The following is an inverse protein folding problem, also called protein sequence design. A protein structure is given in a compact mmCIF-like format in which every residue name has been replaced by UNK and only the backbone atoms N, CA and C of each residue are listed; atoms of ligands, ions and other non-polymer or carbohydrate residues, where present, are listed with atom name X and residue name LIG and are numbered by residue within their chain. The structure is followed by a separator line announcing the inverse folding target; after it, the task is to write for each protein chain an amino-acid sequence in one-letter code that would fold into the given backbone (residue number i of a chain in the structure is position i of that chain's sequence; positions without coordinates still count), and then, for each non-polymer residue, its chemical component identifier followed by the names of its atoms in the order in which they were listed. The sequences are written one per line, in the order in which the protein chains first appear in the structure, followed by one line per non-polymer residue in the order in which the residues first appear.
data_IF_129312584916
#
_entry.id   IF_129312584916
#
_cell.length_a   1.000
_cell.length_b   1.000
_cell.length_c   1.000
_cell.angle_alpha   90.00
_cell.angle_beta   90.00
_cell.angle_gamma   90.00
#
_symmetry.space_group_name_H-M   'P 1'
#
loop_
_entity.id
_entity.type
_entity.pdbx_description
1 polymer ?
#
# COMPACT_ATOMS: atom_id res chain seq x y z
N UNK A 1 48.34 -40.38 37.19
CA UNK A 1 46.87 -40.20 37.01
C UNK A 1 46.34 -39.01 36.49
N UNK A 2 46.82 -37.58 37.29
CA UNK A 2 46.17 -36.55 37.79
C UNK A 2 46.88 -35.48 36.75
N UNK A 3 47.30 -35.83 35.70
CA UNK A 3 47.71 -35.50 34.20
C UNK A 3 46.83 -35.43 33.14
N UNK A 4 46.35 -36.79 33.29
CA UNK A 4 45.46 -37.58 32.02
C UNK A 4 43.80 -36.91 32.34
N UNK A 5 43.67 -36.82 33.70
CA UNK A 5 42.03 -36.34 33.76
C UNK A 5 42.20 -34.82 33.33
N UNK A 6 43.52 -34.10 33.66
CA UNK A 6 43.56 -32.47 33.25
C UNK A 6 43.27 -32.49 31.81
N UNK A 7 44.02 -33.43 31.26
CA UNK A 7 44.20 -33.42 29.68
C UNK A 7 42.50 -33.89 28.55
N UNK A 8 41.75 -34.66 29.06
CA UNK A 8 40.90 -34.97 29.16
C UNK A 8 39.67 -33.86 29.19
N UNK A 9 39.80 -33.19 30.37
CA UNK A 9 39.19 -32.15 30.93
C UNK A 9 39.23 -30.94 29.51
N UNK A 10 40.32 -30.40 29.91
CA UNK A 10 40.91 -29.22 28.45
C UNK A 10 40.06 -29.98 27.60
N UNK A 11 40.09 -30.99 27.29
CA UNK A 11 39.82 -31.34 25.01
C UNK A 11 38.41 -31.62 25.63
N UNK A 12 37.35 -32.03 26.58
CA UNK A 12 36.28 -31.70 26.87
C UNK A 12 35.60 -30.05 26.63
N UNK A 13 36.29 -29.23 27.67
CA UNK A 13 36.41 -27.99 27.00
C UNK A 13 36.41 -27.43 25.89
N UNK A 14 37.27 -27.60 25.13
CA UNK A 14 37.90 -27.09 23.73
C UNK A 14 36.43 -27.45 22.75
N UNK A 15 35.84 -29.03 23.11
CA UNK A 15 35.06 -29.54 21.71
C UNK A 15 33.93 -28.67 22.64
N UNK A 16 33.37 -28.62 23.77
CA UNK A 16 31.98 -27.38 24.05
C UNK A 16 32.08 -26.44 23.55
N UNK A 17 33.56 -26.04 23.91
CA UNK A 17 33.46 -24.23 23.00
C UNK A 17 33.40 -24.45 21.51
N UNK A 18 33.90 -25.16 20.84
CA UNK A 18 33.88 -25.52 19.29
C UNK A 18 32.44 -25.62 18.94
N UNK A 19 31.42 -26.29 19.83
CA UNK A 19 30.54 -26.38 19.42
C UNK A 19 29.38 -24.93 19.68
N UNK A 20 29.70 -24.21 20.67
CA UNK A 20 29.15 -23.36 21.41
C UNK A 20 29.36 -22.16 20.34
N UNK A 21 30.72 -22.04 19.54
CA UNK A 21 31.21 -21.22 18.68
C UNK A 21 30.55 -21.54 17.34
N UNK A 22 30.48 -22.46 17.08
CA UNK A 22 29.23 -23.06 15.75
C UNK A 22 28.07 -22.71 15.97
N UNK A 23 27.59 -22.83 16.64
CA UNK A 23 25.90 -22.41 17.22
C UNK A 23 26.11 -20.58 16.82
N UNK A 24 26.96 -20.06 17.86
CA UNK A 24 26.45 -18.44 17.90
C UNK A 24 26.97 -18.18 15.97
N UNK A 25 27.77 -18.71 14.89
CA UNK A 25 28.45 -17.93 14.01
C UNK A 25 26.72 -18.34 13.11
N UNK A 26 25.89 -19.78 13.09
CA UNK A 26 24.99 -20.64 12.36
C UNK A 26 23.15 -19.34 12.91
N UNK A 27 23.38 -18.87 13.94
CA UNK A 27 22.57 -18.13 14.68
C UNK A 27 22.69 -16.74 13.85
N UNK A 28 23.54 -15.84 13.93
CA UNK A 28 24.35 -14.66 13.15
C UNK A 28 24.22 -14.81 11.89
N UNK A 29 24.24 -15.54 10.82
CA UNK A 29 24.13 -16.59 9.83
C UNK A 29 22.64 -16.08 9.30
N UNK A 30 22.07 -16.91 10.06
CA UNK A 30 20.28 -17.02 9.75
C UNK A 30 19.78 -15.65 10.33
N UNK A 31 20.24 -14.84 11.33
CA UNK A 31 19.34 -13.37 11.68
C UNK A 31 19.99 -12.82 10.37
N UNK A 32 21.39 -12.57 10.08
CA UNK A 32 21.57 -11.65 8.67
C UNK A 32 20.98 -12.09 7.37
N UNK A 33 20.44 -13.20 7.00
CA UNK A 33 19.79 -13.69 6.00
C UNK A 33 18.25 -13.03 6.56
N UNK A 34 17.72 -13.42 7.31
CA UNK A 34 16.63 -12.52 7.88
C UNK A 34 16.20 -11.41 7.47
N UNK A 35 17.17 -10.23 7.98
CA UNK A 35 17.42 -8.63 7.81
C UNK A 35 17.54 -8.56 6.43
N UNK A 36 18.57 -9.46 5.53
CA UNK A 36 18.80 -9.14 3.99
C UNK A 36 17.24 -9.50 3.33
N UNK A 37 16.44 -10.64 3.87
CA UNK A 37 15.30 -10.60 3.65
C UNK A 37 13.80 -9.36 3.80
N UNK A 38 14.21 -9.12 5.09
CA UNK A 38 13.34 -7.67 5.80
C UNK A 38 13.54 -6.44 4.03
N UNK A 39 14.77 -6.31 4.43
CA UNK A 39 15.38 -4.86 3.41
C UNK A 39 15.00 -5.45 1.56
N UNK A 40 14.96 -6.72 1.66
CA UNK A 40 14.43 -6.89 0.08
C UNK A 40 12.97 -6.53 -0.10
N UNK A 41 12.22 -6.94 0.99
CA UNK A 41 10.74 -6.93 1.35
C UNK A 41 9.64 -5.64 1.06
N UNK A 42 10.74 -4.69 2.16
CA UNK A 42 10.76 -3.72 1.87
C UNK A 42 10.87 -2.81 0.83
N UNK A 43 12.15 -3.04 0.15
CA UNK A 43 12.34 -2.51 -0.93
C UNK A 43 11.16 -2.69 -2.25
N UNK A 44 10.76 -3.89 -1.97
CA UNK A 44 9.54 -4.27 -2.90
C UNK A 44 8.41 -3.95 -2.77
N UNK A 45 7.68 -3.03 -1.36
CA UNK A 45 6.67 -2.93 -1.14
C UNK A 45 7.05 -0.99 -1.48
N UNK A 46 8.59 -0.63 -1.46
CA UNK A 46 9.11 0.94 -1.71
C UNK A 46 8.12 1.02 -3.22
N UNK A 47 8.58 -0.34 -3.93
CA UNK A 47 8.32 -0.13 -5.56
C UNK A 47 6.83 -0.23 -5.43
N UNK A 48 5.89 -1.25 -5.26
CA UNK A 48 4.81 -1.26 -5.22
C UNK A 48 3.96 0.23 -5.26
N UNK A 49 4.83 0.90 -3.86
CA UNK A 49 3.92 2.09 -3.34
C UNK A 49 4.39 3.25 -4.72
N UNK A 50 5.30 3.19 -4.63
CA UNK A 50 5.78 4.21 -6.55
C UNK A 50 5.15 3.70 -7.78
N UNK A 51 5.01 2.83 -7.95
CA UNK A 51 3.83 2.43 -9.01
C UNK A 51 2.66 2.66 -8.78
N UNK A 52 2.08 2.73 -7.55
CA UNK A 52 0.51 3.02 -7.24
C UNK A 52 0.40 4.30 -7.40
N UNK A 53 1.34 5.54 -6.83
CA UNK A 53 1.56 6.86 -7.24
C UNK A 53 1.61 7.20 -8.46
N UNK A 54 2.06 6.58 -9.31
CA UNK A 54 2.24 6.68 -10.87
C UNK A 54 1.10 6.67 -11.56
N UNK A 55 0.68 5.79 -10.89
CA UNK A 55 -1.27 5.02 -11.51
C UNK A 55 -1.97 6.19 -11.05
N UNK A 56 -2.02 7.10 -9.64
CA UNK A 56 -3.05 7.48 -9.19
C UNK A 56 -2.49 9.44 -9.75
N UNK A 57 -1.36 9.45 -10.30
CA UNK A 57 -0.80 10.65 -11.24
C UNK A 57 -1.92 10.73 -12.17
N UNK A 58 -1.44 9.74 -13.42
CA UNK A 58 -2.26 9.62 -14.67
C UNK A 58 -3.74 9.53 -14.21
N UNK A 59 -4.04 9.13 -13.29
CA UNK A 59 -5.49 9.37 -13.15
C UNK A 59 -6.25 10.48 -12.93
N UNK A 60 -5.46 11.46 -11.99
CA UNK A 60 -5.86 12.72 -11.77
C UNK A 60 -6.68 13.57 -12.84
N UNK A 61 -6.30 14.14 -14.02
CA UNK A 61 -6.95 14.74 -14.59
C UNK A 61 -8.47 13.89 -15.20
N UNK A 62 -8.21 13.08 -15.66
CA UNK A 62 -9.83 12.56 -16.24
C UNK A 62 -10.17 12.58 -14.93
N UNK A 63 -10.08 12.02 -13.88
CA UNK A 63 -11.42 12.52 -12.45
C UNK A 63 -11.81 13.45 -12.43
N UNK A 64 -11.21 14.28 -12.35
CA UNK A 64 -11.25 16.04 -12.30
C UNK A 64 -12.45 16.64 -13.48
N UNK A 65 -11.84 16.17 -14.55
CA UNK A 65 -12.41 16.62 -15.66
C UNK A 65 -14.37 15.87 -15.71
N UNK A 66 -14.52 14.60 -15.21
CA UNK A 66 -15.61 14.10 -15.13
C UNK A 66 -16.34 14.60 -14.09
N UNK A 67 -15.54 14.92 -13.16
CA UNK A 67 -15.93 15.64 -11.34
C UNK A 67 -16.80 16.89 -12.26
N UNK A 68 -15.83 17.86 -13.10
CA UNK A 68 -16.51 18.99 -13.27
C UNK A 68 -16.89 18.97 -14.15
N UNK A 69 -17.42 18.19 -15.25
CA UNK A 69 -18.34 17.39 -16.24
C UNK A 69 -20.06 17.79 -15.61
N UNK A 70 -19.76 16.49 -14.84
CA UNK A 70 -21.10 16.19 -13.84
C UNK A 70 -21.67 17.10 -12.75
N UNK A 71 -20.23 18.06 -12.38
CA UNK A 71 -20.94 19.06 -11.72
C UNK A 71 -21.37 20.39 -12.42
N UNK A 72 -21.43 20.59 -13.52
CA UNK A 72 -22.07 21.50 -14.62
C UNK A 72 -23.41 21.17 -14.94
N UNK A 73 -23.07 20.13 -15.34
CA UNK A 73 -24.52 19.14 -15.82
C UNK A 73 -25.89 19.63 -14.19
N UNK A 74 -25.32 19.11 -13.66
CA UNK A 74 -26.07 19.37 -12.08
C UNK A 74 -26.68 20.84 -11.50
N UNK A 75 -25.74 21.57 -11.58
CA UNK A 75 -26.00 22.71 -11.52
C UNK A 75 -26.68 23.66 -12.57
N UNK A 76 -26.89 23.21 -14.08
CA UNK A 76 -27.68 23.74 -14.78
C UNK A 76 -29.19 23.36 -15.18
N UNK A 77 -28.88 22.22 -14.01
CA UNK A 77 -30.22 20.87 -14.41
C UNK A 77 -30.77 20.44 -16.36
N UNK A 78 -29.19 20.24 -16.14
CA UNK A 78 -29.19 19.52 -18.18
C UNK A 78 -28.32 18.22 -17.81
N UNK A 79 -28.90 17.25 -18.33
CA UNK A 79 -28.42 16.13 -18.25
C UNK A 79 -27.61 15.96 -19.95
N UNK A 80 -27.91 16.76 -20.71
CA UNK A 80 -27.87 17.04 -22.42
C UNK A 80 -26.19 16.94 -21.93
N UNK A 81 -25.99 17.53 -20.82
CA UNK A 81 -24.16 18.30 -21.04
C UNK A 81 -23.35 17.33 -21.02
N UNK A 82 -24.17 16.33 -20.84
CA UNK A 82 -23.25 14.51 -20.38
C UNK A 82 -23.03 13.94 -21.87
N UNK A 83 -23.62 14.63 -23.12
CA UNK A 83 -23.48 13.96 -24.45
C UNK A 83 -23.17 13.29 -25.10
N UNK A 84 -22.33 11.94 -24.56
CA UNK A 84 -21.67 10.89 -24.79
C UNK A 84 -21.23 10.05 -24.07
N UNK A 85 -20.83 8.84 -24.19
CA UNK A 85 -20.01 8.18 -23.18
C UNK A 85 -19.05 8.82 -22.13
N UNK A 86 -19.40 8.80 -21.21
CA UNK A 86 -18.15 9.23 -19.98
C UNK A 86 -17.45 7.99 -19.54
N UNK A 87 -16.03 7.99 -20.48
CA UNK A 87 -15.15 7.01 -20.10
C UNK A 87 -14.47 7.70 -19.46
N UNK A 88 -14.08 7.20 -18.24
CA UNK A 88 -12.62 7.31 -16.76
C UNK A 88 -12.31 6.20 -16.47
N UNK A 89 -11.27 6.24 -16.52
CA UNK A 89 -10.65 5.03 -15.51
C UNK A 89 -9.75 5.38 -13.86
N UNK A 90 -9.86 4.66 -13.26
CA UNK A 90 -9.93 5.09 -12.01
C UNK A 90 -8.58 3.83 -11.60
N UNK A 91 -7.73 4.52 -10.87
CA UNK A 91 -6.47 3.55 -9.90
C UNK A 91 -6.67 2.53 -9.46
N UNK A 92 -6.34 1.45 -9.77
CA UNK A 92 -6.26 0.25 -8.87
C UNK A 92 -5.01 -0.26 -8.80
N UNK A 93 -5.07 0.42 -7.34
CA UNK A 93 -3.52 0.19 -6.54
C UNK A 93 -3.19 -1.16 -5.72
N UNK A 94 -2.09 -1.61 -6.67
CA UNK A 94 -1.94 -2.47 -5.49
C UNK A 94 -1.04 -3.10 -4.04
N UNK A 95 -1.70 -3.62 -3.56
CA UNK A 95 -0.91 -4.21 -2.30
C UNK A 95 -0.39 -5.68 -2.09
N UNK A 96 -0.04 -6.26 -3.21
CA UNK A 96 0.65 -7.43 -2.86
C UNK A 96 1.54 -7.45 -2.42
N UNK A 97 2.62 -6.53 -2.69
CA UNK A 97 4.08 -6.97 -1.42
C UNK A 97 3.89 -6.59 -0.71
N UNK A 98 3.02 -5.63 0.15
CA UNK A 98 2.73 -5.72 1.26
C UNK A 98 1.83 -6.66 1.55
N UNK A 99 1.14 -7.03 1.31
CA UNK A 99 0.62 -8.18 2.01
C UNK A 99 1.21 -9.10 1.92
N UNK A 100 2.59 -9.75 1.06
CA UNK A 100 3.60 -10.62 0.98
C UNK A 100 4.55 -10.41 2.05
N UNK A 101 4.68 -9.19 2.77
CA UNK A 101 5.60 -9.06 3.40
C UNK A 101 4.96 -8.93 4.59
N UNK A 102 3.92 -8.76 5.16
CA UNK A 102 2.88 -9.30 6.55
C UNK A 102 3.35 -10.21 6.98
N UNK A 103 3.00 -11.82 5.97
CA UNK A 103 2.79 -12.93 6.03
C UNK A 103 4.56 -13.53 5.95
N UNK A 104 5.86 -12.84 5.74
CA UNK A 104 7.03 -13.36 5.60
C UNK A 104 7.42 -13.58 7.04
N UNK A 105 8.59 -14.40 7.16
CA UNK A 105 9.19 -14.92 7.88
C UNK A 105 10.36 -13.74 8.55
N UNK A 106 10.59 -12.55 7.50
CA UNK A 106 10.99 -11.63 7.95
C UNK A 106 10.25 -10.02 8.26
N UNK A 107 8.55 -10.40 8.68
CA UNK A 107 8.63 -9.28 8.87
C UNK A 107 8.75 -8.93 10.42
N UNK A 108 8.97 -9.84 11.27
CA UNK A 108 9.64 -8.78 12.76
C UNK A 108 10.59 -8.47 12.75
N UNK A 109 11.44 -8.40 11.33
CA UNK A 109 12.80 -7.78 11.54
C UNK A 109 12.62 -6.28 10.33
N UNK A 110 10.96 -5.84 10.25
CA UNK A 110 10.78 -4.69 9.55
C UNK A 110 10.56 -3.65 10.67
N UNK A 111 11.34 -2.42 10.23
CA UNK A 111 11.23 -1.41 11.20
C UNK A 111 10.08 -1.03 11.79
N UNK A 112 9.21 -1.30 12.69
CA UNK A 112 7.72 -0.81 12.76
C UNK A 112 7.71 0.04 12.97
N UNK A 113 8.14 1.14 12.86
CA UNK A 113 7.61 2.75 12.97
C UNK A 113 7.38 2.97 11.64
N UNK A 114 8.01 1.85 10.00
CA UNK A 114 7.47 2.39 9.19
C UNK A 114 6.26 1.30 8.97
N UNK A 115 6.34 0.25 9.07
CA UNK A 115 5.11 -0.84 9.22
C UNK A 115 3.64 0.23 9.55
N UNK A 116 3.90 0.94 10.64
CA UNK A 116 2.51 1.55 10.76
C UNK A 116 2.37 2.61 9.84
N UNK A 117 3.03 3.30 9.64
CA UNK A 117 2.86 4.00 8.35
C UNK A 117 2.81 3.38 7.09
N UNK A 118 3.06 2.75 6.86
CA UNK A 118 2.59 1.67 5.53
C UNK A 118 0.99 1.24 5.53
N UNK A 119 1.26 0.62 6.81
CA UNK A 119 -0.28 0.41 7.07
C UNK A 119 -1.12 1.55 7.12
N UNK A 120 -1.16 2.13 7.51
CA UNK A 120 -2.72 3.37 7.45
C UNK A 120 -2.46 3.82 6.04
N UNK A 121 -1.21 3.90 5.33
CA UNK A 121 -1.60 4.66 3.92
C UNK A 121 -2.80 3.47 3.32
N UNK A 122 -2.23 2.38 3.54
CA UNK A 122 -2.95 1.21 2.72
C UNK A 122 -4.38 0.56 3.15
N UNK A 123 -4.88 1.09 4.07
CA UNK A 123 -5.81 1.45 4.62
C UNK A 123 -6.96 2.26 4.24
N UNK A 124 -6.15 3.42 3.54
CA UNK A 124 -7.18 4.53 3.01
C UNK A 124 -7.34 4.27 1.37
N UNK A 125 -5.44 3.52 1.11
CA UNK A 125 -6.05 2.97 0.27
C UNK A 125 -7.25 1.71 -0.67
N UNK A 126 -6.91 1.22 0.57
CA UNK A 126 -8.94 0.14 0.73
C UNK A 126 -9.65 0.74 0.03
N UNK A 127 -9.84 2.19 1.27
CA UNK A 127 -11.29 2.81 1.80
C UNK A 127 -11.70 3.40 -0.19
N UNK A 128 -10.73 4.37 -0.53
CA UNK A 128 -10.31 4.97 -1.52
C UNK A 128 -11.16 3.75 -2.93
N UNK A 129 -10.59 2.32 -2.75
CA UNK A 129 -10.81 0.93 -3.96
C UNK A 129 -12.25 0.62 -3.81
N UNK A 130 -13.40 0.55 -2.27
CA UNK A 130 -14.01 0.55 -1.90
C UNK A 130 -15.14 1.24 -2.28
N UNK A 131 -14.88 2.90 -2.60
CA UNK A 131 -15.80 4.07 -2.86
C UNK A 131 -15.90 4.02 -4.20
N UNK A 132 -14.55 3.82 -4.71
CA UNK A 132 -14.53 3.66 -6.10
C UNK A 132 -15.37 2.57 -7.07
N UNK A 133 -15.40 1.10 -6.49
CA UNK A 133 -15.90 0.21 -6.99
C UNK A 133 -17.50 0.65 -7.32
N UNK A 134 -17.74 1.01 -6.04
CA UNK A 134 -19.15 1.79 -6.23
C UNK A 134 -19.89 2.97 -6.83
N UNK A 135 -18.64 3.80 -7.13
CA UNK A 135 -19.01 4.63 -8.15
C UNK A 135 -18.66 4.30 -9.53
N UNK A 136 -18.55 3.23 -9.75
CA UNK A 136 -18.17 2.78 -10.78
C UNK A 136 -19.57 1.68 -10.86
N UNK A 137 -20.14 1.09 -10.43
CA UNK A 137 -21.32 0.29 -10.15
C UNK A 137 -22.60 2.01 -10.34
N UNK A 138 -22.59 2.53 -9.73
CA UNK A 138 -23.52 3.64 -9.82
C UNK A 138 -23.62 4.26 -11.07
N UNK A 139 -22.37 4.39 -11.91
CA UNK A 139 -22.21 4.89 -12.95
C UNK A 139 -22.87 4.26 -13.91
N UNK A 140 -22.74 3.13 -14.12
CA UNK A 140 -23.00 1.82 -14.61
C UNK A 140 -24.10 1.70 -15.00
N UNK A 141 -25.15 1.85 -13.96
CA UNK A 141 -26.78 1.72 -13.25
C UNK A 141 -27.42 2.85 -14.27
N UNK A 142 -26.84 4.30 -14.44
CA UNK A 142 -27.32 5.21 -15.07
C UNK A 142 -27.86 5.48 -16.14
N UNK A 143 -26.37 4.70 -17.28
CA UNK A 143 -26.28 4.67 -18.31
C UNK A 143 -27.01 3.81 -19.33
N UNK A 144 -27.53 3.19 -18.32
CA UNK A 144 -28.63 1.77 -18.42
C UNK A 144 -30.08 2.36 -18.68
N UNK A 145 -30.32 3.45 -17.61
CA UNK A 145 -31.79 3.56 -17.87
C UNK A 145 -31.71 4.64 -18.02
N UNK A 146 -30.91 5.76 -18.65
CA UNK A 146 -30.62 7.03 -18.88
C UNK A 146 -30.77 8.52 -17.84
N UNK A 147 -30.18 8.95 -18.50
CA UNK A 147 -29.22 9.86 -17.01
C UNK A 147 -30.65 10.74 -16.85
N UNK A 148 -31.25 11.12 -15.00
CA UNK A 148 -31.19 12.22 -14.99
C UNK A 148 -30.79 13.00 -13.71
N UNK A 149 -30.90 14.16 -13.62
CA UNK A 149 -30.30 14.83 -12.37
C UNK A 149 -30.40 14.92 -11.32
N UNK A 150 -31.77 13.37 -11.05
CA UNK A 150 -31.73 13.52 -9.92
C UNK A 150 -31.30 11.85 -9.63
N UNK A 151 -30.57 11.16 -10.68
CA UNK A 151 -29.77 10.30 -10.30
C UNK A 151 -28.62 10.30 -10.33
N UNK A 152 -28.42 11.73 -10.80
CA UNK A 152 -26.65 12.25 -11.20
C UNK A 152 -26.37 12.95 -9.97
N UNK A 153 -27.11 13.42 -9.02
CA UNK A 153 -26.50 14.22 -7.67
C UNK A 153 -25.87 13.23 -6.90
N UNK A 154 -26.42 11.95 -6.86
CA UNK A 154 -25.57 11.27 -6.32
C UNK A 154 -23.87 10.93 -6.32
N UNK A 155 -24.57 10.57 -7.57
CA UNK A 155 -23.04 10.31 -7.98
C UNK A 155 -22.08 11.18 -8.03
N UNK A 156 -22.33 12.77 -8.22
CA UNK A 156 -21.46 13.52 -8.40
C UNK A 156 -20.58 13.81 -7.47
N UNK A 157 -21.80 13.82 -5.81
CA UNK A 157 -21.37 13.59 -4.44
C UNK A 157 -20.67 12.45 -3.97
N UNK A 158 -20.44 11.57 -4.66
CA UNK A 158 -19.97 10.16 -4.75
C UNK A 158 -18.53 10.59 -5.18
N UNK A 159 -18.11 11.14 -6.65
CA UNK A 159 -16.97 11.82 -7.20
C UNK A 159 -16.49 12.50 -6.45
N UNK A 160 -17.14 13.81 -5.86
CA UNK A 160 -16.20 15.08 -5.29
C UNK A 160 -15.54 14.33 -4.03
N UNK A 161 -16.31 12.95 -2.98
CA UNK A 161 -15.35 12.08 -2.22
C UNK A 161 -14.09 11.48 -2.23
N UNK A 162 -14.46 10.62 -4.00
CA UNK A 162 -13.38 9.82 -4.03
C UNK A 162 -11.96 11.04 -5.05
N UNK A 163 -12.29 12.19 -5.32
CA UNK A 163 -11.28 12.72 -5.86
C UNK A 163 -10.72 13.37 -4.43
N UNK A 164 -11.21 13.78 -3.23
CA UNK A 164 -10.33 14.40 -2.11
C UNK A 164 -9.37 12.95 -2.17
N UNK A 165 -10.03 11.64 -1.84
CA UNK A 165 -9.76 10.62 -1.63
C UNK A 165 -8.52 10.03 -2.20
N UNK A 166 -8.98 10.16 -3.61
CA UNK A 166 -7.67 10.29 -4.35
C UNK A 166 -6.48 10.80 -4.09
N UNK A 167 -6.55 12.24 -4.11
CA UNK A 167 -5.71 13.63 -3.68
C UNK A 167 -5.15 12.48 -2.35
N UNK A 168 -5.89 12.62 -1.19
CA UNK A 168 -5.20 12.08 0.11
C UNK A 168 -4.49 10.79 0.18
N UNK A 169 -4.96 9.63 -0.59
CA UNK A 169 -4.06 7.98 -1.23
C UNK A 169 -2.93 8.47 -1.88
N UNK A 170 -2.46 9.11 -2.96
CA UNK A 170 -1.51 10.16 -3.55
C UNK A 170 -0.38 10.57 -3.00
N UNK A 171 -0.84 11.37 -2.12
CA UNK A 171 -0.22 12.18 -1.17
C UNK A 171 0.44 11.61 0.22
N UNK A 172 -0.17 10.42 1.05
CA UNK A 172 0.43 9.53 1.99
C UNK A 172 1.25 8.18 1.04
N UNK A 173 0.76 7.91 -0.10
CA UNK A 173 2.12 7.37 -0.85
C UNK A 173 3.23 8.35 -1.12
N UNK A 174 3.21 9.54 -1.62
CA UNK A 174 4.29 10.25 -1.85
C UNK A 174 5.03 10.61 -0.39
N UNK A 175 4.75 11.00 0.46
CA UNK A 175 5.09 10.76 1.86
C UNK A 175 6.01 9.70 2.25
N UNK A 176 5.53 9.04 2.03
CA UNK A 176 5.98 7.60 2.73
C UNK A 176 7.11 7.04 1.82
N UNK A 177 7.52 7.70 0.23
CA UNK A 177 8.73 7.55 -0.49
C UNK A 177 9.89 8.57 0.14
N UNK A 178 9.33 10.18 0.47
CA UNK A 178 10.08 10.73 0.97
C UNK A 178 10.86 10.54 2.18
N UNK A 179 9.91 9.48 2.84
CA UNK A 179 10.51 9.33 4.31
C UNK A 179 9.96 10.13 5.40
N UNK A 180 9.16 10.89 4.73
CA UNK A 180 8.49 11.71 5.60
C UNK A 180 7.69 11.31 6.99
N UNK A 181 7.76 12.16 8.36
CA UNK A 181 6.98 11.40 9.39
C UNK A 181 5.57 12.12 8.80
N UNK A 182 4.77 11.24 9.25
CA UNK A 182 2.85 11.89 9.23
C UNK A 182 2.47 12.75 9.65
N UNK A 183 2.27 13.62 8.42
CA UNK A 183 1.54 15.19 8.70
C UNK A 183 0.28 14.78 9.40
N UNK A 184 0.07 14.78 10.96
CA UNK A 184 -0.75 15.06 11.80
C UNK A 184 -1.87 15.99 11.07
N UNK A 185 -2.97 15.12 11.45
CA UNK A 185 -4.76 15.48 10.53
C UNK A 185 -4.97 17.11 11.25
#
# INVERSE_FOLDING_TARGET
MRTRVAELAVEAVMVVFAVLVAFAVDEWREERQLRDFADRARAAVEAEIAANVEEFEATAAALDSVQALLGEAVRNDDPSLLGGSIAFSLPEPSSAAWRASQGSVAAPYLDYGWVIRVSRAYEVSETYARIAERAIDDMSSVIGTGATIETMQPIYGRLVILSDMHGQVRDRFQALLAGEPPTSP
#
